data_IF_380706941693
#
_entry.id   IF_380706941693
#
_cell.length_a   1.000
_cell.length_b   1.000
_cell.length_c   1.000
_cell.angle_alpha   90.00
_cell.angle_beta   90.00
_cell.angle_gamma   90.00
#
_symmetry.space_group_name_H-M   'P 1'
#
loop_
_entity.id
_entity.type
_entity.pdbx_description
1 polymer ?
#
# COMPACT_ATOMS: atom_id res chain seq x y z
N UNK A 1 16.98 12.77 -2.55
CA UNK A 1 15.64 12.75 -1.95
C UNK A 1 15.52 11.22 -1.39
N UNK A 2 14.95 10.29 -0.60
CA UNK A 2 15.10 8.86 -0.82
C UNK A 2 13.16 8.93 -0.75
N UNK A 3 12.77 7.58 -1.20
CA UNK A 3 11.38 6.95 -1.45
C UNK A 3 10.96 5.56 -1.38
N UNK A 4 9.95 5.46 -0.30
CA UNK A 4 9.45 4.27 -0.50
C UNK A 4 8.16 4.05 -1.60
N UNK A 5 8.54 2.52 -2.14
CA UNK A 5 7.82 2.48 -3.29
C UNK A 5 6.64 1.07 -2.72
N UNK A 6 5.40 1.71 -2.93
CA UNK A 6 4.57 0.20 -2.68
C UNK A 6 3.58 -0.15 -4.23
N UNK A 7 3.41 -1.30 -4.48
CA UNK A 7 2.68 -1.60 -5.42
C UNK A 7 2.95 -1.32 -7.34
N UNK A 8 4.06 -0.63 -6.91
CA UNK A 8 4.91 0.16 -8.47
C UNK A 8 3.79 1.35 -8.86
N UNK A 9 3.25 1.74 -8.29
CA UNK A 9 2.26 3.26 -8.47
C UNK A 9 2.13 4.21 -7.07
N UNK A 10 2.07 3.53 -5.72
CA UNK A 10 2.58 4.69 -4.84
C UNK A 10 3.47 4.59 -4.11
N UNK A 11 4.04 6.17 -3.82
CA UNK A 11 5.47 6.04 -3.31
C UNK A 11 5.37 7.15 -1.57
N UNK A 12 6.20 6.80 -0.61
CA UNK A 12 6.19 7.98 0.04
C UNK A 12 7.15 8.18 0.16
N UNK A 13 7.59 9.82 0.43
CA UNK A 13 8.87 10.77 0.33
C UNK A 13 9.54 10.31 1.56
N UNK A 14 10.65 10.23 1.96
CA UNK A 14 11.30 10.11 2.98
C UNK A 14 11.33 10.81 3.75
N UNK A 15 10.46 10.73 5.52
CA UNK A 15 10.58 11.98 6.38
C UNK A 15 11.68 12.99 6.24
N UNK A 16 11.63 14.24 6.20
CA UNK A 16 12.24 15.38 6.42
C UNK A 16 11.77 16.43 7.41
N UNK A 17 12.51 17.47 7.90
CA UNK A 17 11.81 18.22 8.53
C UNK A 17 10.96 19.32 7.77
N UNK A 18 10.94 19.40 6.20
CA UNK A 18 10.11 20.32 5.57
C UNK A 18 8.48 19.59 5.28
N UNK A 19 8.72 18.05 5.32
CA UNK A 19 7.60 17.53 4.57
C UNK A 19 6.42 16.74 5.24
N UNK A 20 6.69 16.95 6.63
CA UNK A 20 5.97 16.23 7.51
C UNK A 20 4.39 15.88 7.29
N UNK A 21 3.88 17.29 6.91
CA UNK A 21 2.10 16.61 6.25
C UNK A 21 2.17 15.78 5.11
N UNK A 22 2.95 16.23 4.07
CA UNK A 22 2.96 15.41 2.77
C UNK A 22 3.23 13.75 3.42
N UNK A 23 4.32 13.71 4.10
CA UNK A 23 4.66 12.45 4.22
C UNK A 23 3.44 11.80 5.41
N UNK A 24 2.65 12.47 6.16
CA UNK A 24 1.84 11.59 6.88
C UNK A 24 0.51 11.41 5.98
N UNK A 25 0.56 12.76 5.37
CA UNK A 25 -0.84 12.07 4.55
C UNK A 25 -0.34 10.63 3.43
N UNK A 26 0.56 10.58 3.12
CA UNK A 26 0.71 9.58 2.14
C UNK A 26 0.73 8.19 3.08
N UNK A 27 1.15 8.27 4.28
CA UNK A 27 1.51 7.08 5.05
C UNK A 27 0.14 6.51 5.37
N UNK A 28 -0.89 7.67 6.00
CA UNK A 28 -2.42 7.19 6.24
C UNK A 28 -3.20 6.79 4.62
N UNK A 29 -2.78 7.24 3.92
CA UNK A 29 -3.41 7.02 2.27
C UNK A 29 -2.97 5.46 1.91
N UNK A 30 -1.67 5.22 2.08
CA UNK A 30 -1.08 3.67 1.92
C UNK A 30 -1.36 3.32 3.12
N UNK A 31 -1.42 3.26 3.83
CA UNK A 31 -2.33 2.80 4.66
C UNK A 31 -3.19 1.61 4.56
N UNK A 32 -4.45 2.93 4.29
CA UNK A 32 -5.66 2.77 4.35
C UNK A 32 -5.86 1.97 2.64
N UNK A 33 -5.44 2.26 1.98
CA UNK A 33 -5.13 1.49 0.87
C UNK A 33 -4.91 0.02 0.65
N UNK A 34 -3.93 -0.26 1.46
CA UNK A 34 -3.50 -1.75 2.00
C UNK A 34 -4.24 -2.46 2.56
N UNK A 35 -4.97 -1.77 3.62
CA UNK A 35 -6.09 -2.53 4.71
C UNK A 35 -7.57 -2.82 3.58
N UNK A 36 -7.63 -2.01 2.76
CA UNK A 36 -9.61 -2.16 2.02
C UNK A 36 -8.44 -3.49 1.13
N UNK A 37 -7.40 -3.30 0.43
CA UNK A 37 -6.74 -4.45 -0.74
C UNK A 37 -7.51 -5.69 0.38
N UNK A 38 -6.45 -5.64 1.14
CA UNK A 38 -7.07 -6.42 2.61
C UNK A 38 -8.38 -7.20 3.03
N UNK A 39 -9.00 -6.69 3.20
CA UNK A 39 -10.19 -6.39 3.19
C UNK A 39 -11.14 -7.14 2.09
N UNK A 40 -11.02 -6.45 1.50
CA UNK A 40 -11.46 -7.61 0.20
C UNK A 40 -10.79 -8.27 -0.31
N UNK A 41 -9.45 -8.97 0.35
CA UNK A 41 -9.12 -9.89 -0.66
C UNK A 41 -9.81 -11.40 0.06
N UNK A 42 -10.22 -11.64 -1.24
CA UNK A 42 -11.18 -13.07 -1.44
C UNK A 42 -9.97 -14.16 -0.87
N UNK A 43 -10.30 -15.49 -0.37
CA UNK A 43 -9.60 -16.98 -0.04
C UNK A 43 -9.23 -17.15 -1.44
N UNK A 44 -8.15 -17.71 -1.57
CA UNK A 44 -7.92 -18.19 -3.49
C UNK A 44 -8.47 -19.26 -3.52
N UNK A 45 -9.58 -19.11 -5.02
CA UNK A 45 -10.32 -20.62 -5.33
C UNK A 45 -9.54 -22.14 -5.11
N UNK A 46 -10.24 -22.90 -4.50
CA UNK A 46 -9.80 -23.85 -4.44
C UNK A 46 -8.73 -24.87 -5.81
N UNK A 47 -7.72 -25.14 -5.98
CA UNK A 47 -7.40 -25.96 -7.22
C UNK A 47 -8.89 -26.48 -8.16
N UNK A 48 -8.52 -26.36 -9.08
CA UNK A 48 -9.66 -27.63 -9.90
C UNK A 48 -9.11 -28.44 -9.86
N UNK A 49 -10.29 -29.67 -9.62
CA UNK A 49 -10.03 -31.19 -9.40
C UNK A 49 -10.29 -31.27 -10.91
N UNK A 50 -9.32 -32.04 -11.33
CA UNK A 50 -9.23 -32.65 -12.79
C UNK A 50 -10.63 -33.97 -12.59
N UNK A 51 -11.48 -33.99 -13.43
CA UNK A 51 -11.96 -35.43 -13.36
C UNK A 51 -11.29 -36.57 -14.06
#
# INVERSE_FOLDING_TARGET
PGSIYFNGSNFIPLLDDSNYAEWKENVVFTLGYMDLDMALRRPEPPPLTQE
#
